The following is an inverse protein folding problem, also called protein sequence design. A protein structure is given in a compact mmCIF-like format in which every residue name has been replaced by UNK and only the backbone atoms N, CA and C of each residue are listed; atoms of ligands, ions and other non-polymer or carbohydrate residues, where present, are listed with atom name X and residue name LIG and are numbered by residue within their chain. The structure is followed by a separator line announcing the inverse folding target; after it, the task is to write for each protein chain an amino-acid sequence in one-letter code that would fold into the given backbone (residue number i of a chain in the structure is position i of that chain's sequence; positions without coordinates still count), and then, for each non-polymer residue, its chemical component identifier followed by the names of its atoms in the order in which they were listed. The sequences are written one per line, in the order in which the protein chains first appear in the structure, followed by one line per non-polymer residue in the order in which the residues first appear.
data_IF_936233980915
#
_entry.id   IF_936233980915
#
_cell.length_a   1.000
_cell.length_b   1.000
_cell.length_c   1.000
_cell.angle_alpha   90.00
_cell.angle_beta   90.00
_cell.angle_gamma   90.00
#
_symmetry.space_group_name_H-M   'P 1'
#
loop_
_entity.id
_entity.type
_entity.pdbx_description
1 polymer ?
#
# COMPACT_ATOMS: atom_id res chain seq x y z
N UNK A 1 0.09 -14.63 -11.22
CA UNK A 1 1.21 -14.07 -11.76
C UNK A 1 1.75 -12.99 -11.34
N UNK A 2 2.94 -12.30 -11.06
CA UNK A 2 3.44 -11.35 -10.77
C UNK A 2 3.11 -9.94 -11.77
N UNK A 3 2.49 -8.94 -11.73
CA UNK A 3 1.52 -7.98 -12.15
C UNK A 3 1.85 -6.59 -11.65
N UNK A 4 3.09 -6.32 -11.91
CA UNK A 4 3.89 -5.33 -11.40
C UNK A 4 2.84 -3.74 -11.96
N UNK A 5 2.33 -3.59 -13.36
CA UNK A 5 1.04 -2.46 -13.23
C UNK A 5 0.14 -2.39 -12.74
N UNK A 6 -0.37 -3.58 -12.14
CA UNK A 6 -1.71 -3.98 -11.08
C UNK A 6 -0.74 -3.15 -9.51
N UNK A 7 0.25 -3.51 -9.08
CA UNK A 7 0.78 -3.29 -8.01
C UNK A 7 0.92 -1.82 -8.31
N UNK A 8 1.41 -1.43 -9.08
CA UNK A 8 1.84 0.33 -9.32
C UNK A 8 0.59 0.78 -9.24
N UNK A 9 -0.73 1.02 -9.26
CA UNK A 9 -1.97 0.90 -9.67
C UNK A 9 -2.49 1.57 -8.61
N UNK A 10 -2.21 0.02 -7.50
CA UNK A 10 -2.70 -0.20 -6.36
C UNK A 10 -1.60 0.75 -5.29
N UNK A 11 -0.52 0.81 -5.45
CA UNK A 11 0.28 1.99 -4.98
C UNK A 11 -0.02 3.46 -5.01
N UNK A 12 -0.35 3.49 -6.05
CA UNK A 12 -1.33 5.11 -6.39
C UNK A 12 -2.16 5.13 -5.74
N UNK A 13 -3.69 4.36 -5.88
CA UNK A 13 -4.55 4.30 -5.08
C UNK A 13 -4.30 4.42 -3.17
N UNK A 14 -3.33 3.75 -2.89
CA UNK A 14 -2.79 3.75 -1.79
C UNK A 14 -2.50 4.72 -0.69
N UNK A 15 -1.32 6.08 -2.15
CA UNK A 15 -0.69 6.81 -1.95
C UNK A 15 -1.95 8.02 -1.53
N UNK A 16 -3.08 8.12 -2.45
CA UNK A 16 -3.93 8.84 -2.67
C UNK A 16 -4.95 8.20 -1.47
N UNK A 17 -5.06 7.82 -1.07
CA UNK A 17 -5.76 7.75 0.52
C UNK A 17 -5.11 7.42 1.68
N UNK A 18 -3.55 7.33 1.96
CA UNK A 18 -2.94 7.98 2.93
C UNK A 18 -2.88 9.69 2.95
N UNK A 19 -3.11 10.17 1.39
CA UNK A 19 -3.23 11.76 1.52
C UNK A 19 -4.31 12.28 2.00
N UNK A 20 -5.14 11.44 1.81
CA UNK A 20 -6.54 11.82 2.42
C UNK A 20 -6.81 11.68 4.08
N UNK A 21 -5.92 10.83 4.60
CA UNK A 21 -6.19 10.72 5.99
C UNK A 21 -6.72 8.90 5.98
N UNK A 22 -7.05 8.12 4.85
CA UNK A 22 -7.61 7.06 4.78
C UNK A 22 -6.72 5.79 5.29
N UNK A 23 -5.97 5.95 6.36
CA UNK A 23 -4.72 4.94 6.20
C UNK A 23 -5.29 3.45 7.33
N UNK A 24 -6.60 3.06 6.82
CA UNK A 24 -6.85 1.77 7.22
C UNK A 24 -7.00 1.26 5.74
N UNK A 25 -7.82 2.09 4.77
CA UNK A 25 -8.11 1.60 2.95
C UNK A 25 -6.78 1.70 3.09
N UNK A 26 -5.72 2.34 3.05
CA UNK A 26 -4.51 2.75 2.42
C UNK A 26 -3.49 0.98 2.82
N UNK A 27 -3.89 0.86 4.23
CA UNK A 27 -3.10 -0.30 4.67
C UNK A 27 -2.94 -1.66 3.55
N UNK A 28 -5.07 -2.08 4.03
CA UNK A 28 -5.64 -2.53 2.85
C UNK A 28 -5.17 -2.73 1.41
N UNK A 29 -4.56 -1.46 1.09
CA UNK A 29 -4.49 -1.60 -0.73
C UNK A 29 -2.80 -1.75 -0.97
N UNK A 30 -2.50 -1.22 -0.20
CA UNK A 30 -0.78 -1.64 0.06
C UNK A 30 -0.16 -3.19 0.00
N UNK A 31 -1.61 -4.11 1.12
CA UNK A 31 -1.47 -4.93 1.82
C UNK A 31 -1.84 -6.09 0.26
N UNK A 32 -2.76 -5.81 -0.49
CA UNK A 32 -3.38 -6.23 -2.02
C UNK A 32 -2.04 -6.04 -3.08
N UNK A 33 -1.68 -4.53 -3.22
CA UNK A 33 -0.37 -4.46 -3.70
C UNK A 33 1.02 -5.03 -3.74
N UNK A 34 1.26 -5.77 -2.61
CA UNK A 34 2.13 -7.16 -1.79
C UNK A 34 2.01 -8.03 -2.70
N UNK A 35 0.78 -8.12 -2.77
CA UNK A 35 0.43 -9.66 -3.22
C UNK A 35 0.83 -9.44 -4.99
N UNK A 36 0.56 -8.78 -5.64
CA UNK A 36 1.23 -8.71 -7.11
C UNK A 36 2.46 -8.00 -7.33
N UNK A 37 3.21 -7.59 -6.03
CA UNK A 37 4.38 -7.18 -6.34
C UNK A 37 5.61 -7.39 -4.33
N UNK A 38 5.23 -8.26 -4.66
CA UNK A 38 6.14 -8.71 -3.17
C UNK A 38 7.53 -8.32 -3.04
N UNK A 39 8.32 -8.09 -3.61
CA UNK A 39 9.65 -7.40 -3.54
C UNK A 39 10.05 -5.98 -3.72
N UNK A 40 8.47 -5.65 -3.37
CA UNK A 40 8.99 -3.87 -3.43
C UNK A 40 8.64 -3.49 -2.37
N UNK A 41 10.05 -3.08 -1.50
CA UNK A 41 10.21 -2.56 -0.78
C UNK A 41 9.47 -0.92 0.14
N UNK A 42 8.94 -0.30 -0.94
CA UNK A 42 8.00 0.50 -1.00
C UNK A 42 6.58 0.72 -0.59
N UNK A 43 6.12 -1.08 -0.81
CA UNK A 43 4.90 -1.07 -0.74
C UNK A 43 4.89 -1.65 0.96
N UNK A 44 5.67 -2.26 0.93
CA UNK A 44 6.11 -2.45 2.54
C UNK A 44 6.58 -1.19 3.34
N UNK A 45 7.70 -0.60 3.26
CA UNK A 45 7.46 1.12 4.01
C UNK A 45 5.87 1.61 4.09
N UNK A 46 5.17 1.63 3.38
CA UNK A 46 4.03 2.62 2.81
C UNK A 46 3.28 1.82 3.72
N UNK A 47 2.76 0.71 3.84
CA UNK A 47 2.12 -0.46 4.54
C UNK A 47 2.54 -0.22 6.28
N UNK A 48 3.89 -0.26 6.45
CA UNK A 48 4.31 0.40 7.79
C UNK A 48 4.02 2.00 8.22
N UNK A 49 4.08 2.70 7.63
CA UNK A 49 4.00 4.06 7.71
C UNK A 49 1.84 3.83 7.96
N UNK A 50 1.44 3.52 7.42
CA UNK A 50 -0.11 3.32 7.47
C UNK A 50 -0.40 2.89 9.16
N UNK A 51 0.64 1.76 9.07
CA UNK A 51 0.28 0.99 10.72
C UNK A 51 0.39 2.15 12.20
N UNK A 52 1.64 2.37 11.54
CA UNK A 52 2.08 3.35 12.99
C UNK A 52 1.00 4.73 12.75
N UNK A 53 0.57 5.29 11.60
CA UNK A 53 -0.79 6.44 12.15
C UNK A 53 -1.99 5.38 12.36
N UNK A 54 -2.19 4.36 11.79
CA UNK A 54 -3.52 3.83 12.79
C UNK A 54 -3.31 3.38 14.49
N UNK A 55 -1.31 3.48 14.76
CA UNK A 55 -1.39 3.07 16.22
C UNK A 55 -0.96 1.48 16.60
N UNK A 56 -0.98 1.02 15.35
CA UNK A 56 -1.23 -0.64 15.50
C UNK A 56 0.22 -1.35 15.25
#
# INVERSE_FOLDING_TARGET
MADPIRAQELKAEGNALFGKGEWSAAYETYAEAIQHDDQNAVLHANRAACAIHLGK
#
